data_IF_013750791336
#
_entry.id   IF_013750791336
#
_cell.length_a   1.000
_cell.length_b   1.000
_cell.length_c   1.000
_cell.angle_alpha   90.00
_cell.angle_beta   90.00
_cell.angle_gamma   90.00
#
_symmetry.space_group_name_H-M   'P 1'
#
loop_
_entity.id
_entity.type
_entity.pdbx_description
1 polymer ?
#
# COMPACT_ATOMS: atom_id res chain seq x y z
N UNK A 1 59.72 46.17 16.04
CA UNK A 1 59.05 46.64 16.56
C UNK A 1 57.71 45.79 17.22
N UNK A 2 57.60 45.09 18.55
CA UNK A 2 55.50 44.44 18.31
C UNK A 2 54.88 45.75 18.47
N UNK A 3 53.60 45.87 17.34
CA UNK A 3 52.79 46.32 17.27
C UNK A 3 51.72 46.36 18.17
N UNK A 4 51.62 47.15 19.09
CA UNK A 4 50.39 46.75 20.47
C UNK A 4 48.80 46.58 19.64
N UNK A 5 48.40 46.02 20.12
CA UNK A 5 46.80 45.59 19.68
C UNK A 5 46.25 46.17 20.06
N UNK A 6 45.61 47.90 19.65
CA UNK A 6 44.32 48.72 20.39
C UNK A 6 42.74 48.12 19.59
N UNK A 7 41.83 48.67 20.73
CA UNK A 7 40.87 48.39 20.09
C UNK A 7 40.48 49.48 18.75
N UNK A 8 40.86 50.35 18.45
CA UNK A 8 40.53 51.29 17.40
C UNK A 8 41.44 50.98 16.23
N UNK A 9 42.23 50.18 16.36
CA UNK A 9 43.15 49.03 15.10
C UNK A 9 42.20 47.39 14.94
N UNK A 10 41.14 47.03 15.75
CA UNK A 10 40.46 46.09 15.82
C UNK A 10 39.51 46.47 14.86
N UNK A 11 38.54 47.58 14.99
CA UNK A 11 37.98 48.59 14.19
C UNK A 11 38.77 48.83 13.16
N UNK A 12 39.48 49.37 12.79
CA UNK A 12 39.93 49.05 11.48
C UNK A 12 40.39 47.91 10.53
N UNK A 13 40.55 47.07 10.88
CA UNK A 13 41.24 45.72 10.82
C UNK A 13 39.54 45.22 10.03
N UNK A 14 38.40 45.27 10.63
CA UNK A 14 37.08 44.95 10.69
C UNK A 14 36.65 45.50 9.13
N UNK A 15 37.09 47.09 9.16
CA UNK A 15 36.58 48.01 8.21
C UNK A 15 37.23 47.60 6.83
N UNK A 16 38.60 46.98 6.87
CA UNK A 16 38.75 46.46 5.76
C UNK A 16 40.67 47.77 5.76
N UNK A 17 40.59 48.64 6.23
CA UNK A 17 41.17 49.84 6.28
C UNK A 17 42.98 49.94 6.53
N UNK A 18 43.39 48.78 7.00
CA UNK A 18 44.52 48.03 7.80
C UNK A 18 45.58 48.09 6.84
N UNK A 19 46.83 48.21 7.58
CA UNK A 19 48.00 48.11 6.13
C UNK A 19 48.46 46.99 5.87
N UNK A 20 48.92 46.02 5.40
CA UNK A 20 49.66 44.94 5.36
C UNK A 20 49.89 44.53 6.72
N UNK A 21 51.11 45.71 6.81
CA UNK A 21 51.92 45.04 8.25
C UNK A 21 50.82 45.05 9.55
N UNK A 22 50.00 46.05 9.55
CA UNK A 22 49.33 45.76 11.19
C UNK A 22 48.15 44.72 10.82
N UNK A 23 47.64 43.88 9.41
CA UNK A 23 46.91 42.45 9.28
C UNK A 23 47.49 42.12 9.75
N UNK A 24 48.92 42.07 9.77
CA UNK A 24 50.03 40.74 10.33
C UNK A 24 49.72 40.64 11.44
N UNK A 25 49.83 41.27 12.11
CA UNK A 25 49.49 41.70 13.60
C UNK A 25 48.82 41.07 14.60
N UNK A 26 47.43 41.66 13.36
CA UNK A 26 46.12 41.32 14.53
C UNK A 26 46.17 39.59 13.78
N UNK A 27 46.50 39.45 12.77
CA UNK A 27 46.02 37.71 12.22
C UNK A 27 46.93 37.10 13.52
N UNK A 28 48.39 37.56 13.82
CA UNK A 28 48.93 36.45 14.43
C UNK A 28 48.55 36.42 15.84
N UNK A 29 47.92 37.75 16.37
CA UNK A 29 47.33 37.92 17.58
C UNK A 29 45.68 37.46 17.73
N UNK A 30 44.91 36.80 16.46
CA UNK A 30 43.99 36.51 16.43
C UNK A 30 44.04 34.76 16.40
N UNK A 31 45.30 34.18 16.22
CA UNK A 31 45.94 33.04 15.95
C UNK A 31 46.24 32.30 16.85
N UNK A 32 46.78 33.45 18.09
CA UNK A 32 47.33 32.99 19.31
C UNK A 32 46.38 32.44 20.20
N UNK A 33 46.48 30.78 20.48
CA UNK A 33 45.50 29.93 21.42
C UNK A 33 45.95 30.50 22.45
N UNK A 34 46.72 31.15 23.03
CA UNK A 34 46.69 31.35 24.78
C UNK A 34 45.77 32.47 25.10
N UNK A 35 45.24 33.04 24.06
CA UNK A 35 44.44 34.13 24.48
C UNK A 35 42.80 33.17 24.74
N UNK A 36 43.03 32.26 25.77
CA UNK A 36 41.66 31.80 26.39
C UNK A 36 41.44 32.60 26.99
N UNK A 37 41.06 33.50 26.70
CA UNK A 37 39.75 34.83 28.06
C UNK A 37 38.57 33.56 28.21
N UNK A 38 38.84 32.59 29.21
CA UNK A 38 37.79 32.57 29.99
C UNK A 38 36.97 33.40 30.43
N UNK A 39 35.81 33.93 29.63
CA UNK A 39 34.95 34.65 29.91
C UNK A 39 34.29 34.18 31.44
N UNK A 40 34.27 34.34 32.66
CA UNK A 40 33.48 32.97 33.42
C UNK A 40 32.39 33.58 32.90
N UNK A 41 31.63 32.86 32.39
CA UNK A 41 29.95 33.01 32.39
C UNK A 41 29.39 32.45 33.71
N UNK A 42 28.35 33.84 34.38
CA UNK A 42 27.64 33.37 35.61
C UNK A 42 26.76 32.24 35.02
N UNK A 43 27.61 31.38 36.37
CA UNK A 43 26.85 29.52 36.09
C UNK A 43 25.44 30.25 35.97
N UNK A 44 24.75 29.53 34.82
CA UNK A 44 23.50 29.93 34.98
C UNK A 44 22.73 28.66 35.57
N UNK A 45 22.59 29.40 36.45
CA UNK A 45 21.01 28.39 37.34
C UNK A 45 20.35 28.65 36.66
N UNK A 46 19.85 27.08 36.85
CA UNK A 46 18.60 26.88 35.98
C UNK A 46 17.03 27.71 35.96
N UNK A 47 16.74 28.68 36.94
CA UNK A 47 15.96 29.61 37.40
C UNK A 47 16.44 31.07 36.75
N UNK A 48 17.63 31.16 36.08
CA UNK A 48 18.04 32.80 35.11
C UNK A 48 17.70 31.43 33.68
N UNK A 49 17.84 30.78 32.96
CA UNK A 49 17.61 29.89 32.30
C UNK A 49 16.22 29.59 31.84
N UNK A 50 15.47 29.40 32.85
CA UNK A 50 14.11 29.47 33.26
C UNK A 50 13.12 30.61 32.81
N UNK A 51 13.99 32.07 33.31
CA UNK A 51 12.92 33.22 33.03
C UNK A 51 13.93 33.40 31.51
N UNK A 52 14.99 33.42 31.07
CA UNK A 52 15.26 34.22 29.96
C UNK A 52 14.04 33.47 28.94
N UNK A 53 14.06 31.79 28.95
CA UNK A 53 12.86 31.43 28.23
C UNK A 53 11.62 31.47 28.24
N UNK A 54 11.37 31.55 29.23
CA UNK A 54 9.58 32.28 30.28
C UNK A 54 9.37 33.60 28.86
N UNK A 55 10.95 34.61 28.64
CA UNK A 55 10.57 35.99 27.62
C UNK A 55 10.15 35.47 25.89
N UNK A 56 10.79 34.25 26.17
CA UNK A 56 10.93 34.14 24.24
C UNK A 56 9.95 33.41 23.86
N UNK A 57 9.44 32.10 24.72
CA UNK A 57 7.93 31.36 24.76
C UNK A 57 6.75 32.50 24.66
N UNK A 58 6.89 33.81 24.94
CA UNK A 58 5.60 34.56 24.60
C UNK A 58 5.62 35.09 23.62
N UNK A 59 6.58 35.54 22.77
CA UNK A 59 6.45 36.15 21.56
C UNK A 59 5.86 35.25 20.42
N UNK A 60 5.66 33.94 20.29
CA UNK A 60 5.09 33.54 18.97
C UNK A 60 3.54 33.01 19.41
N UNK A 61 2.36 34.03 19.16
CA UNK A 61 0.85 34.13 19.09
C UNK A 61 0.98 33.24 17.47
N UNK A 62 0.56 31.97 17.90
CA UNK A 62 0.86 30.81 17.19
C UNK A 62 -0.90 30.75 16.16
N UNK A 63 -1.40 31.81 16.02
CA UNK A 63 -2.72 31.94 15.83
C UNK A 63 -3.00 31.83 13.90
N UNK A 64 -2.47 32.04 12.89
CA UNK A 64 -2.71 32.12 12.24
C UNK A 64 -1.59 31.22 11.18
N UNK A 65 -0.77 30.65 12.31
CA UNK A 65 0.12 29.69 10.85
C UNK A 65 -0.20 28.12 11.31
N UNK A 66 -0.58 28.21 12.65
CA UNK A 66 -1.24 26.88 12.29
C UNK A 66 -2.70 25.98 11.61
N UNK A 67 -3.09 27.23 11.25
CA UNK A 67 -4.33 26.82 10.21
C UNK A 67 -4.22 26.98 8.94
N UNK A 68 -2.44 27.30 8.24
CA UNK A 68 -2.21 26.93 7.13
C UNK A 68 -1.41 25.26 7.22
N UNK A 69 -1.03 25.45 8.58
CA UNK A 69 -0.18 23.90 8.55
C UNK A 69 -1.17 22.49 8.74
N UNK A 70 -2.57 23.03 9.05
CA UNK A 70 -3.68 22.11 8.97
C UNK A 70 -4.19 21.83 7.84
N UNK A 71 -4.28 22.97 6.75
CA UNK A 71 -4.91 22.54 5.53
C UNK A 71 -3.94 21.87 4.54
N UNK A 72 -2.71 22.01 4.63
CA UNK A 72 -1.31 21.42 4.13
C UNK A 72 -1.63 19.84 4.57
N UNK A 73 -2.10 19.53 5.79
CA UNK A 73 -1.85 18.00 6.23
C UNK A 73 -3.31 17.48 6.15
N UNK A 74 -4.45 17.83 5.75
CA UNK A 74 -5.37 17.48 5.25
C UNK A 74 -4.96 16.76 3.40
N UNK A 75 -5.05 18.06 3.10
CA UNK A 75 -4.50 18.35 1.46
C UNK A 75 -3.45 16.37 1.56
N UNK A 76 -2.27 16.42 2.04
CA UNK A 76 -1.69 15.13 2.12
C UNK A 76 -1.96 14.25 2.68
N UNK A 77 -2.97 14.07 3.35
CA UNK A 77 -3.83 12.81 4.27
C UNK A 77 -5.08 12.57 2.42
N UNK A 78 -5.52 13.42 2.06
CA UNK A 78 -6.15 13.38 1.19
C UNK A 78 -5.55 12.68 -0.16
N UNK A 79 -4.69 13.79 -0.44
CA UNK A 79 -3.66 12.88 -1.95
C UNK A 79 -3.39 11.72 -1.53
N UNK A 80 -2.46 11.16 -0.03
CA UNK A 80 -2.03 9.83 -0.25
C UNK A 80 -3.29 8.84 -0.12
N UNK A 81 -4.71 9.45 0.33
CA UNK A 81 -5.23 8.47 0.13
C UNK A 81 -6.04 8.02 -1.52
N UNK A 82 -5.45 8.64 -2.24
CA UNK A 82 -5.44 8.95 -3.41
C UNK A 82 -4.50 8.20 -4.24
N UNK A 83 -3.58 8.50 -4.13
CA UNK A 83 -2.16 7.91 -4.28
C UNK A 83 -2.35 6.10 -4.06
N UNK A 84 -2.29 5.66 -2.86
CA UNK A 84 -2.27 4.49 -2.06
C UNK A 84 -3.95 3.41 -2.41
N UNK A 85 -4.46 4.07 -3.18
CA UNK A 85 -5.93 3.57 -3.30
C UNK A 85 -5.29 1.97 -3.87
N UNK A 86 -5.84 0.96 -3.17
CA UNK A 86 -5.68 -0.31 -3.23
C UNK A 86 -6.14 -0.85 -5.09
N UNK A 87 -5.49 -1.02 -5.65
CA UNK A 87 -6.14 -1.12 -6.99
C UNK A 87 -7.89 -2.32 -6.90
N UNK A 88 -8.63 -1.70 -7.51
CA UNK A 88 -9.73 -2.60 -7.69
C UNK A 88 -9.99 -4.20 -8.21
N UNK A 89 -10.12 -4.83 -7.51
CA UNK A 89 -9.90 -6.18 -7.91
C UNK A 89 -10.30 -6.73 -9.39
N UNK A 90 -9.71 -7.41 -10.05
CA UNK A 90 -10.41 -7.66 -11.49
C UNK A 90 -11.17 -8.94 -11.03
N UNK A 91 -12.22 -8.33 -11.58
CA UNK A 91 -14.17 -9.41 -11.50
C UNK A 91 -13.95 -9.62 -12.88
N UNK A 92 -14.29 -10.45 -13.44
CA UNK A 92 -14.44 -10.95 -14.26
C UNK A 92 -16.05 -12.02 -14.33
N UNK A 93 -17.76 -11.40 -14.61
CA UNK A 93 -18.75 -12.26 -14.70
C UNK A 93 -19.09 -12.53 -16.08
N UNK A 94 -19.46 -13.83 -16.29
CA UNK A 94 -19.95 -13.64 -17.37
C UNK A 94 -21.42 -14.78 -16.55
N UNK A 95 -22.36 -14.89 -17.49
CA UNK A 95 -23.89 -15.47 -17.18
C UNK A 95 -24.33 -16.35 -18.32
N UNK A 96 -25.09 -17.21 -18.22
CA UNK A 96 -25.97 -17.59 -19.68
C UNK A 96 -27.09 -17.96 -19.43
N UNK A 97 -28.32 -17.17 -19.89
CA UNK A 97 -29.91 -16.89 -19.84
C UNK A 97 -29.97 -17.93 -20.89
N UNK A 98 -29.30 -18.60 -22.08
CA UNK A 98 -29.73 -19.09 -22.69
C UNK A 98 -30.04 -20.59 -22.49
N UNK A 99 -30.52 -21.46 -23.11
CA UNK A 99 -31.23 -22.99 -23.00
C UNK A 99 -30.05 -24.52 -23.09
N UNK A 100 -28.85 -23.29 -23.72
CA UNK A 100 -27.91 -24.34 -24.28
C UNK A 100 -26.36 -24.12 -23.54
N UNK A 101 -25.13 -24.69 -23.58
CA UNK A 101 -23.91 -24.57 -22.79
C UNK A 101 -23.46 -22.87 -23.44
N UNK A 102 -22.61 -22.19 -23.18
CA UNK A 102 -22.35 -21.35 -23.16
C UNK A 102 -21.11 -21.19 -22.72
N UNK A 103 -19.66 -21.20 -23.12
CA UNK A 103 -18.40 -21.02 -23.16
C UNK A 103 -18.02 -19.59 -22.63
N UNK A 104 -16.83 -19.47 -22.10
CA UNK A 104 -16.54 -17.86 -21.73
C UNK A 104 -15.05 -18.13 -21.58
N UNK A 105 -14.23 -17.41 -21.67
CA UNK A 105 -12.61 -17.28 -20.67
C UNK A 105 -12.18 -15.76 -20.25
N UNK A 106 -12.19 -16.43 -19.02
CA UNK A 106 -12.49 -15.18 -17.57
C UNK A 106 -11.00 -15.42 -17.27
N UNK A 107 -9.91 -14.71 -17.42
CA UNK A 107 -8.42 -14.54 -16.93
C UNK A 107 -7.72 -15.50 -17.65
N UNK A 108 -7.92 -16.07 -18.20
CA UNK A 108 -7.07 -18.02 -18.83
C UNK A 108 -7.73 -18.94 -18.32
N UNK A 109 -9.09 -18.93 -17.76
CA UNK A 109 -9.90 -20.01 -17.22
C UNK A 109 -10.64 -20.03 -18.72
N UNK A 110 -10.69 -21.61 -18.98
CA UNK A 110 -11.77 -21.68 -20.25
C UNK A 110 -12.77 -22.12 -19.38
N UNK A 111 -13.90 -21.71 -19.49
CA UNK A 111 -15.35 -21.70 -18.43
C UNK A 111 -16.14 -22.10 -19.12
N UNK A 112 -17.06 -22.79 -19.17
CA UNK A 112 -18.27 -23.92 -19.59
C UNK A 112 -19.63 -23.54 -18.59
N UNK A 113 -20.34 -22.95 -19.18
CA UNK A 113 -21.79 -22.47 -17.84
C UNK A 113 -22.90 -23.45 -18.72
N UNK A 114 -23.57 -23.97 -17.85
CA UNK A 114 -24.73 -24.69 -17.79
C UNK A 114 -26.03 -23.57 -18.49
N UNK A 115 -26.86 -24.46 -18.84
CA UNK A 115 -27.77 -23.09 -19.24
C UNK A 115 -28.59 -22.34 -17.79
N UNK A 116 -28.84 -21.22 -17.95
CA UNK A 116 -29.54 -20.71 -16.96
C UNK A 116 -28.20 -20.49 -15.30
N UNK A 117 -26.94 -20.72 -15.65
CA UNK A 117 -26.26 -20.17 -14.99
C UNK A 117 -25.13 -18.90 -14.81
N UNK A 118 -24.51 -18.79 -13.72
CA UNK A 118 -23.75 -17.56 -13.51
C UNK A 118 -22.37 -17.65 -12.99
N UNK A 119 -21.36 -17.25 -13.11
CA UNK A 119 -19.79 -17.34 -12.74
C UNK A 119 -19.66 -15.95 -12.66
N UNK A 120 -19.29 -15.95 -11.53
CA UNK A 120 -18.15 -14.12 -11.16
C UNK A 120 -17.01 -14.88 -10.68
N UNK A 121 -15.69 -14.38 -11.24
CA UNK A 121 -13.97 -14.71 -11.27
C UNK A 121 -14.08 -13.50 -10.61
N UNK A 122 -13.28 -13.62 -9.62
CA UNK A 122 -12.38 -12.81 -8.73
C UNK A 122 -11.34 -12.79 -8.46
N UNK A 123 -10.30 -12.25 -8.92
CA UNK A 123 -8.69 -12.23 -8.94
C UNK A 123 -8.34 -11.23 -6.94
N UNK A 124 -7.72 -11.92 -6.20
CA UNK A 124 -7.30 -10.73 -4.91
C UNK A 124 -5.94 -11.87 -4.83
N UNK A 125 -4.55 -10.98 -4.49
CA UNK A 125 -3.49 -11.30 -4.39
C UNK A 125 -2.91 -12.88 -5.20
N UNK A 126 -3.58 -12.98 -6.23
CA UNK A 126 -2.91 -14.07 -6.88
C UNK A 126 -4.08 -14.99 -6.53
N UNK A 127 -4.87 -15.33 -5.48
CA UNK A 127 -5.98 -16.23 -5.53
C UNK A 127 -7.11 -15.88 -6.22
N UNK A 128 -7.95 -17.05 -7.24
CA UNK A 128 -8.45 -16.72 -7.51
C UNK A 128 -10.19 -17.60 -6.99
N UNK A 129 -10.81 -16.15 -6.66
CA UNK A 129 -12.06 -16.60 -6.35
C UNK A 129 -13.39 -17.35 -6.97
N UNK A 130 -13.74 -18.14 -7.24
CA UNK A 130 -14.66 -18.52 -8.52
C UNK A 130 -16.17 -18.70 -7.53
N UNK A 131 -16.87 -17.81 -7.54
CA UNK A 131 -18.72 -17.64 -7.12
C UNK A 131 -19.46 -17.36 -8.08
N UNK A 132 -20.35 -19.15 -8.20
CA UNK A 132 -21.18 -19.63 -8.97
C UNK A 132 -22.56 -20.20 -8.52
N UNK A 133 -23.70 -19.66 -9.52
CA UNK A 133 -24.66 -20.57 -9.31
C UNK A 133 -25.37 -21.74 -10.41
N UNK A 134 -25.39 -23.00 -10.39
CA UNK A 134 -25.51 -23.59 -10.88
C UNK A 134 -24.61 -25.01 -11.11
N UNK A 135 -24.28 -25.50 -12.29
CA UNK A 135 -23.03 -26.39 -13.04
C UNK A 135 -22.13 -25.80 -13.94
N UNK A 136 -21.12 -25.84 -13.34
CA UNK A 136 -19.87 -24.82 -13.98
C UNK A 136 -18.46 -26.04 -14.35
N UNK A 137 -18.03 -25.50 -15.37
CA UNK A 137 -16.60 -25.99 -15.90
C UNK A 137 -15.60 -25.38 -15.66
N UNK A 138 -14.63 -25.74 -15.39
CA UNK A 138 -13.69 -24.84 -15.22
C UNK A 138 -12.45 -25.58 -15.72
N UNK A 139 -11.83 -24.75 -16.86
CA UNK A 139 -10.58 -25.36 -17.24
C UNK A 139 -9.28 -24.49 -16.73
N UNK A 140 -8.21 -24.96 -16.61
CA UNK A 140 -7.07 -24.24 -17.03
C UNK A 140 -6.13 -24.12 -17.54
N UNK A 141 -6.37 -23.02 -18.18
CA UNK A 141 -5.49 -22.49 -19.30
C UNK A 141 -3.73 -21.94 -19.52
N UNK A 142 -3.94 -21.21 -17.75
CA UNK A 142 -2.51 -20.51 -18.01
C UNK A 142 -1.28 -21.14 -17.75
N UNK A 143 -1.30 -22.40 -18.26
CA UNK A 143 -0.03 -22.82 -18.14
C UNK A 143 0.67 -23.50 -17.29
N UNK A 144 -0.08 -22.59 -15.77
CA UNK A 144 0.57 -23.15 -14.54
C UNK A 144 -0.42 -23.68 -13.64
N UNK A 145 0.18 -23.92 -12.22
CA UNK A 145 -0.91 -24.47 -11.36
C UNK A 145 -1.43 -23.64 -10.72
N UNK A 146 -3.11 -23.61 -10.58
CA UNK A 146 -3.70 -22.60 -9.95
C UNK A 146 -4.26 -22.71 -8.77
N UNK A 147 -4.82 -22.29 -7.40
CA UNK A 147 -5.55 -22.05 -6.36
C UNK A 147 -6.53 -21.76 -6.82
N UNK A 148 -7.94 -22.34 -6.80
CA UNK A 148 -9.23 -21.81 -7.14
C UNK A 148 -10.21 -22.10 -5.66
N UNK A 149 -10.64 -21.11 -5.17
CA UNK A 149 -11.93 -21.25 -4.27
C UNK A 149 -13.39 -20.64 -4.99
N UNK A 150 -13.72 -22.49 -4.52
CA UNK A 150 -15.30 -22.22 -5.15
C UNK A 150 -15.57 -21.81 -4.32
N UNK A 151 -16.91 -20.60 -4.44
CA UNK A 151 -17.80 -20.05 -3.11
C UNK A 151 -19.45 -20.25 -4.24
N UNK A 152 -20.23 -20.35 -3.13
CA UNK A 152 -21.50 -19.73 -3.92
C UNK A 152 -22.50 -19.22 -2.36
N UNK A 153 -22.70 -18.55 -2.99
CA UNK A 153 -23.10 -16.79 -2.09
C UNK A 153 -22.15 -16.82 -0.91
N UNK A 154 -22.76 -16.79 0.40
CA UNK A 154 -22.35 -16.88 1.54
C UNK A 154 -22.18 -18.33 2.71
N UNK A 155 -21.95 -19.20 1.68
CA UNK A 155 -21.45 -20.15 2.43
C UNK A 155 -20.66 -21.14 1.63
N UNK A 156 -20.09 -22.54 2.58
CA UNK A 156 -18.55 -23.38 3.08
C UNK A 156 -17.98 -22.69 1.45
N UNK A 157 -16.42 -22.61 1.97
CA UNK A 157 -15.88 -22.55 0.52
C UNK A 157 -15.20 -23.58 0.45
N UNK A 158 -14.69 -23.71 -0.88
CA UNK A 158 -13.99 -24.74 -1.23
C UNK A 158 -12.66 -24.82 -2.04
N UNK A 159 -11.59 -24.56 -1.82
CA UNK A 159 -10.46 -24.68 -1.91
C UNK A 159 -9.98 -26.02 -2.77
N UNK A 160 -9.65 -25.68 -4.11
CA UNK A 160 -8.79 -27.19 -5.20
C UNK A 160 -7.98 -26.72 -5.58
N UNK A 161 -6.57 -27.24 -5.84
CA UNK A 161 -5.46 -27.26 -6.73
C UNK A 161 -6.06 -27.42 -8.13
N UNK A 162 -5.74 -26.46 -9.04
CA UNK A 162 -5.98 -27.35 -10.15
C UNK A 162 -4.63 -27.36 -11.72
N UNK A 163 -4.38 -28.04 -11.68
CA UNK A 163 -3.01 -28.40 -12.51
C UNK A 163 -3.31 -27.82 -13.84
N UNK A 164 -1.99 -27.02 -14.50
CA UNK A 164 -2.01 -26.47 -15.91
C UNK A 164 -3.19 -27.24 -16.63
N UNK A 165 -3.76 -27.12 -17.71
CA UNK A 165 -4.98 -28.11 -18.49
C UNK A 165 -5.86 -29.14 -18.09
N UNK A 166 -5.85 -29.00 -16.99
CA UNK A 166 -7.25 -29.83 -16.28
C UNK A 166 -8.53 -29.04 -15.84
N UNK A 167 -9.25 -29.62 -16.09
CA UNK A 167 -10.84 -29.01 -15.84
C UNK A 167 -11.28 -29.82 -14.22
N UNK A 168 -12.24 -28.86 -13.76
CA UNK A 168 -12.97 -29.77 -12.83
C UNK A 168 -14.46 -29.01 -13.19
N UNK A 169 -15.50 -29.74 -12.35
CA UNK A 169 -16.25 -29.91 -12.24
C UNK A 169 -17.18 -29.33 -11.14
N UNK A 170 -17.40 -28.05 -11.20
CA UNK A 170 -18.34 -27.53 -9.94
C UNK A 170 -19.57 -27.35 -10.11
N UNK A 171 -20.29 -27.42 -9.11
CA UNK A 171 -22.17 -28.23 -9.09
C UNK A 171 -22.54 -27.50 -7.45
N UNK A 172 -23.62 -26.85 -7.57
CA UNK A 172 -24.25 -26.11 -6.88
C UNK A 172 -25.51 -27.18 -6.12
N UNK A 173 -25.73 -27.83 -5.44
CA UNK A 173 -26.04 -28.79 -5.13
C UNK A 173 -27.71 -28.05 -4.22
N UNK A 174 -28.89 -28.31 -4.31
CA UNK A 174 -29.71 -27.69 -2.74
C UNK A 174 -30.37 -28.79 -2.94
N UNK A 175 -30.09 -29.54 -1.71
CA UNK A 175 -30.56 -30.86 -1.06
C UNK A 175 -29.91 -30.47 0.78
N UNK A 176 -31.21 -29.78 1.27
CA UNK A 176 -31.50 -29.68 2.26
C UNK A 176 -29.88 -28.47 3.14
N UNK A 177 -29.04 -28.74 2.55
CA UNK A 177 -27.80 -27.83 2.55
C UNK A 177 -27.74 -27.28 1.30
N UNK A 178 -27.15 -25.84 0.91
CA UNK A 178 -25.97 -25.54 -0.16
C UNK A 178 -24.81 -26.04 -0.47
N UNK A 179 -24.88 -27.23 -0.81
CA UNK A 179 -23.78 -28.00 -0.89
C UNK A 179 -22.98 -27.81 -1.98
N UNK A 180 -21.47 -27.34 -2.14
CA UNK A 180 -20.93 -26.93 -3.03
C UNK A 180 -20.16 -28.65 -3.37
N UNK A 181 -20.25 -29.36 -4.35
CA UNK A 181 -19.09 -30.29 -4.73
C UNK A 181 -18.99 -29.84 -6.21
N UNK A 182 -17.35 -29.99 -5.67
CA UNK A 182 -15.95 -29.70 -6.45
C UNK A 182 -15.46 -31.08 -6.90
N UNK A 183 -15.94 -31.62 -8.36
CA UNK A 183 -15.17 -32.87 -8.60
C UNK A 183 -13.98 -32.85 -9.84
N UNK A 184 -12.67 -33.63 -9.41
CA UNK A 184 -11.71 -33.63 -10.54
C UNK A 184 -11.86 -34.56 -11.62
N UNK A 185 -12.76 -35.65 -11.14
CA UNK A 185 -13.40 -36.61 -12.22
C UNK A 185 -14.70 -36.76 -12.15
N UNK A 186 -15.83 -36.86 -13.32
CA UNK A 186 -17.08 -36.93 -13.28
C UNK A 186 -17.39 -38.24 -12.52
N UNK A 187 -16.44 -39.54 -12.83
CA UNK A 187 -16.62 -40.95 -11.99
C UNK A 187 -16.57 -40.41 -10.68
N UNK A 188 -15.94 -39.70 -9.72
CA UNK A 188 -16.32 -39.51 -8.07
C UNK A 188 -17.34 -39.19 -7.91
N UNK A 189 -18.83 -39.09 -8.85
CA UNK A 189 -19.94 -38.49 -8.01
C UNK A 189 -20.84 -39.17 -8.17
N UNK A 190 -21.92 -38.94 -6.97
CA UNK A 190 -22.79 -39.94 -6.79
C UNK A 190 -24.15 -39.90 -7.90
N UNK A 191 -24.27 -41.13 -8.16
CA UNK A 191 -24.89 -41.69 -9.67
C UNK A 191 -25.79 -40.99 -10.40
N UNK A 192 -26.74 -39.95 -9.65
CA UNK A 192 -27.43 -38.77 -9.26
C UNK A 192 -27.53 -37.66 -9.55
N UNK A 193 -26.25 -37.59 -9.19
CA UNK A 193 -25.37 -36.40 -10.13
C UNK A 193 -24.97 -36.20 -11.31
N UNK A 194 -24.30 -37.76 -11.79
CA UNK A 194 -23.83 -37.46 -12.81
C UNK A 194 -24.89 -37.37 -14.13
N UNK A 195 -26.04 -38.36 -13.29
CA UNK A 195 -27.60 -38.29 -14.92
C UNK A 195 -27.76 -36.60 -15.20
N UNK A 196 -27.70 -35.83 -14.19
CA UNK A 196 -28.06 -34.49 -14.23
C UNK A 196 -27.12 -33.36 -14.89
N UNK A 197 -25.92 -33.39 -14.47
CA UNK A 197 -24.25 -33.19 -15.00
C UNK A 197 -24.47 -33.61 -16.69
N UNK A 198 -24.98 -34.87 -16.83
CA UNK A 198 -24.85 -35.47 -18.21
C UNK A 198 -25.78 -34.81 -19.33
N UNK A 199 -26.87 -34.70 -18.94
CA UNK A 199 -27.89 -34.29 -19.21
C UNK A 199 -27.78 -32.30 -19.23
N UNK A 200 -27.31 -31.85 -18.77
CA UNK A 200 -26.52 -30.68 -18.90
C UNK A 200 -25.78 -30.17 -19.78
N UNK A 201 -24.77 -31.03 -19.62
CA UNK A 201 -24.09 -30.87 -21.08
C UNK A 201 -23.96 -31.68 -22.44
N UNK A 202 -25.03 -32.62 -22.56
CA UNK A 202 -25.62 -33.28 -23.81
C UNK A 202 -25.61 -32.68 -24.34
N UNK A 203 -25.97 -31.06 -24.82
CA UNK A 203 -26.53 -30.40 -25.31
C UNK A 203 -25.51 -29.69 -26.36
N UNK A 204 -24.33 -30.49 -27.02
CA UNK A 204 -23.57 -30.40 -28.03
C UNK A 204 -23.53 -31.49 -29.14
#
# INVERSE_FOLDING_TARGET
MPIPITPALLTRYHEGRCTPEEQAAVADWLSDPTTDDTLPLPELSEVHGARIWKGVARGMRPRRYLRGLAAVAVLAVVGCFFVFRPAPPDVWTARNDATGTSAADLGGLGIALSPQSTVQVRETDGIRQVDFSGAVEVTNRTGRDICLVFGSGNRARQTIRLAAGRSCVAVQYHFRSDEIVVVKRLLDLPPVLLTRIRNDFRAI
#
